data_IF_470570309326
#
_entry.id   IF_470570309326
#
_cell.length_a   1.000
_cell.length_b   1.000
_cell.length_c   1.000
_cell.angle_alpha   90.00
_cell.angle_beta   90.00
_cell.angle_gamma   90.00
#
_symmetry.space_group_name_H-M   'P 1'
#
loop_
_entity.id
_entity.type
_entity.pdbx_description
1 polymer ?
#
# COMPACT_ATOMS: atom_id res chain seq x y z
N UNK A 1 -15.86 12.21 -5.58
CA UNK A 1 -15.10 12.99 -4.22
C UNK A 1 -13.58 13.33 -4.91
N UNK A 2 -12.80 14.37 -4.24
CA UNK A 2 -11.49 14.87 -5.13
C UNK A 2 -10.64 14.07 -3.83
N UNK A 3 -9.38 13.70 -4.45
CA UNK A 3 -8.45 13.04 -4.32
C UNK A 3 -7.85 14.11 -2.98
N UNK A 4 -7.39 13.13 -1.72
CA UNK A 4 -7.50 14.31 -0.43
C UNK A 4 -5.41 14.56 -0.78
N UNK A 5 -5.77 15.92 -0.81
CA UNK A 5 -3.85 15.58 -1.29
C UNK A 5 -3.27 15.66 0.05
N UNK A 6 -3.71 16.03 0.78
CA UNK A 6 -3.15 16.56 2.55
C UNK A 6 -3.06 15.28 3.10
N UNK A 7 -3.86 14.55 2.55
CA UNK A 7 -3.40 12.67 2.71
C UNK A 7 -2.28 11.98 2.53
N UNK A 8 -2.58 12.07 1.10
CA UNK A 8 -1.13 11.81 0.25
C UNK A 8 -0.11 12.57 0.79
N UNK A 9 0.28 13.86 1.08
CA UNK A 9 0.97 14.64 1.55
C UNK A 9 1.91 13.86 2.52
N UNK A 10 1.03 13.34 3.97
CA UNK A 10 1.04 13.06 5.31
C UNK A 10 1.24 11.57 4.94
N UNK A 11 0.83 10.33 4.38
CA UNK A 11 1.45 9.35 3.55
C UNK A 11 3.31 9.26 2.94
N UNK A 12 3.24 10.51 2.04
CA UNK A 12 4.38 10.37 1.48
C UNK A 12 5.49 11.05 2.89
N UNK A 13 4.65 11.74 3.76
CA UNK A 13 5.76 12.06 4.89
C UNK A 13 5.98 10.69 5.74
N UNK A 14 5.10 10.00 6.14
CA UNK A 14 5.19 8.96 6.83
C UNK A 14 6.28 7.96 6.37
N UNK A 15 6.29 7.82 4.67
CA UNK A 15 7.22 6.85 3.70
C UNK A 15 8.67 7.71 4.03
N UNK A 16 9.07 9.05 4.32
CA UNK A 16 9.86 10.15 3.97
C UNK A 16 11.03 8.51 4.39
N UNK A 17 11.19 8.26 5.90
CA UNK A 17 12.12 7.32 6.25
C UNK A 17 12.12 5.77 5.99
N UNK A 18 11.41 5.68 4.34
CA UNK A 18 11.84 4.70 3.76
C UNK A 18 12.23 5.29 2.36
N UNK A 19 13.74 4.99 2.38
CA UNK A 19 15.13 5.61 1.72
C UNK A 19 14.23 4.78 0.05
N UNK A 20 14.27 5.67 -1.11
CA UNK A 20 13.73 4.75 -2.32
C UNK A 20 12.22 5.05 -3.03
N UNK A 21 11.41 5.13 -1.74
CA UNK A 21 9.84 5.22 -2.38
C UNK A 21 9.81 6.62 -3.33
N UNK A 22 8.98 6.47 -4.24
CA UNK A 22 8.43 7.30 -4.31
C UNK A 22 6.67 7.60 -4.88
N UNK A 23 5.95 8.57 -5.00
CA UNK A 23 4.66 8.62 -5.44
C UNK A 23 4.12 9.04 -6.55
N UNK A 24 3.87 8.21 -7.59
CA UNK A 24 3.18 8.49 -8.36
C UNK A 24 1.25 9.10 -8.81
N UNK A 25 1.17 10.02 -8.84
CA UNK A 25 -0.57 10.30 -8.94
C UNK A 25 -0.72 8.88 -10.32
N UNK A 26 -1.82 8.07 -10.35
CA UNK A 26 -2.06 7.63 -10.93
C UNK A 26 -3.85 7.78 -11.39
N UNK A 27 -4.97 7.57 -12.52
CA UNK A 27 -5.79 8.14 -13.08
C UNK A 27 -6.49 7.28 -12.04
N UNK A 28 -7.24 8.41 -10.66
CA UNK A 28 -8.01 8.04 -9.73
C UNK A 28 -7.28 7.80 -8.47
N UNK A 29 -5.88 7.73 -8.14
CA UNK A 29 -5.11 7.50 -7.05
C UNK A 29 -3.81 8.01 -7.10
N UNK A 30 -3.09 8.04 -5.99
CA UNK A 30 -1.42 7.74 -5.92
C UNK A 30 -1.38 6.48 -5.50
N UNK A 31 -0.44 5.98 -6.68
CA UNK A 31 0.41 4.59 -6.89
C UNK A 31 2.14 4.78 -5.96
N UNK A 32 2.22 4.08 -5.31
CA UNK A 32 3.77 4.48 -4.38
C UNK A 32 4.52 2.99 -5.20
N UNK A 33 5.61 3.49 -5.22
CA UNK A 33 7.02 2.54 -5.91
C UNK A 33 8.36 2.42 -5.68
N UNK A 34 8.69 2.06 -5.26
CA UNK A 34 10.04 1.15 -5.06
C UNK A 34 10.97 0.94 -5.95
N UNK A 35 12.10 1.18 -6.29
CA UNK A 35 12.76 0.40 -7.84
C UNK A 35 12.13 0.18 -8.71
N UNK A 36 11.29 0.71 -9.37
CA UNK A 36 10.32 0.29 -10.17
C UNK A 36 8.67 -0.48 -9.81
N UNK A 37 8.45 -1.03 -8.77
CA UNK A 37 7.69 -1.80 -8.08
C UNK A 37 6.56 -1.39 -7.55
N UNK A 38 5.82 -1.69 -7.67
CA UNK A 38 4.35 -1.38 -6.66
C UNK A 38 4.36 -1.85 -5.71
N UNK A 39 3.94 -1.21 -4.54
CA UNK A 39 4.43 -1.95 -3.40
C UNK A 39 2.64 -1.17 -2.46
N UNK A 40 2.48 0.38 -2.65
CA UNK A 40 1.59 0.46 -2.44
C UNK A 40 0.59 1.63 -2.96
N UNK A 41 -0.90 2.11 -2.72
CA UNK A 41 -1.52 3.11 -3.04
C UNK A 41 -2.46 3.87 -2.13
N UNK A 42 -2.82 4.80 -2.19
CA UNK A 42 -3.75 5.74 -2.14
C UNK A 42 -4.94 5.84 -3.34
N UNK A 43 -5.76 5.79 -2.59
CA UNK A 43 -7.20 5.70 -3.45
C UNK A 43 -7.93 6.93 -2.98
N UNK A 44 -8.46 7.80 -4.11
CA UNK A 44 -9.74 9.29 -3.69
C UNK A 44 -10.25 8.58 -2.55
N UNK A 45 -10.60 7.57 -2.27
CA UNK A 45 -11.56 7.68 -1.17
C UNK A 45 -10.59 7.76 -0.01
N UNK A 46 -9.52 7.73 0.46
CA UNK A 46 -8.73 8.80 1.56
C UNK A 46 -7.76 6.81 1.97
N UNK A 47 -8.51 5.87 0.86
CA UNK A 47 -7.90 4.71 1.62
C UNK A 47 -6.23 4.48 1.00
N UNK A 48 -5.71 3.83 2.10
CA UNK A 48 -4.52 3.25 1.76
C UNK A 48 -4.46 2.11 1.45
N UNK A 49 -3.63 1.57 0.48
CA UNK A 49 -3.84 0.08 0.20
C UNK A 49 -2.15 -0.54 0.78
N UNK A 50 -1.71 -1.44 0.98
CA UNK A 50 -0.36 -2.58 0.89
C UNK A 50 -0.79 -3.10 0.00
N UNK A 51 0.50 -3.56 -0.48
CA UNK A 51 0.94 -4.72 -1.14
C UNK A 51 0.84 -5.85 -0.21
N UNK A 52 0.32 -7.45 -0.09
CA UNK A 52 0.36 -8.41 0.80
C UNK A 52 1.12 -9.19 -0.24
N UNK A 53 1.55 -10.46 0.02
CA UNK A 53 1.56 -11.55 -0.38
C UNK A 53 1.05 -12.68 0.79
N UNK A 54 0.81 -13.90 -0.14
CA UNK A 54 0.57 -15.16 0.35
C UNK A 54 1.15 -15.27 1.91
N UNK A 55 2.25 -14.73 2.51
CA UNK A 55 2.76 -15.45 4.06
C UNK A 55 1.90 -13.72 4.73
N UNK A 56 1.28 -12.81 4.25
CA UNK A 56 1.13 -11.76 5.04
C UNK A 56 -0.48 -11.22 4.96
N UNK A 57 -1.24 -11.86 4.30
CA UNK A 57 -2.85 -12.23 3.96
C UNK A 57 -3.12 -12.77 5.36
N UNK A 58 -2.30 -14.26 6.23
CA UNK A 58 -2.93 -13.98 7.30
C UNK A 58 -3.27 -13.41 8.67
N UNK A 59 -1.68 -12.42 8.55
CA UNK A 59 -1.63 -11.41 9.40
C UNK A 59 -2.58 -9.99 9.34
N UNK A 60 -2.85 -10.02 7.86
CA UNK A 60 -4.22 -8.53 7.72
C UNK A 60 -5.79 -8.90 7.78
N UNK A 61 -5.83 -10.60 7.63
CA UNK A 61 -7.00 -11.41 8.07
C UNK A 61 -6.91 -11.22 9.40
N UNK A 62 -5.89 -11.52 10.23
CA UNK A 62 -6.58 -11.36 11.46
C UNK A 62 -6.38 -10.39 12.61
N UNK A 63 -6.23 -9.01 11.57
CA UNK A 63 -6.29 -7.78 12.30
C UNK A 63 -7.85 -6.95 11.54
N UNK A 64 -8.61 -8.06 11.16
CA UNK A 64 -9.74 -7.73 10.04
C UNK A 64 -9.71 -6.75 8.96
N UNK A 65 -8.50 -6.70 8.07
CA UNK A 65 -8.50 -6.18 7.15
C UNK A 65 -9.14 -6.59 6.26
N UNK A 66 -9.25 -5.68 5.04
CA UNK A 66 -10.37 -6.56 4.08
C UNK A 66 -9.35 -6.39 2.51
N UNK A 67 -8.91 -7.53 1.89
CA UNK A 67 -8.38 -7.35 0.67
C UNK A 67 -9.62 -6.26 -0.17
N UNK A 68 -8.59 -5.73 -1.34
CA UNK A 68 -9.12 -4.85 -2.00
C UNK A 68 -9.87 -5.52 -3.42
N UNK A 69 -11.17 -5.71 -3.20
CA UNK A 69 -12.15 -6.25 -3.94
C UNK A 69 -12.54 -5.13 -5.59
N UNK A 70 -11.26 -5.84 -6.01
CA UNK A 70 -11.42 -4.76 -7.34
C UNK A 70 -11.87 -6.18 -8.70
N UNK A 71 -13.02 -7.28 -8.11
CA UNK A 71 -12.89 -8.16 -8.77
C UNK A 71 -14.47 -8.29 -9.59
N UNK A 72 -13.87 -7.49 -10.80
CA UNK A 72 -14.35 -7.50 -11.94
C UNK A 72 -13.74 -8.09 -13.20
N UNK A 73 -13.53 -8.89 -13.02
CA UNK A 73 -12.96 -10.02 -13.98
C UNK A 73 -11.16 -10.23 -13.88
N UNK A 74 -10.53 -10.73 -13.29
CA UNK A 74 -9.41 -10.96 -13.22
C UNK A 74 -8.60 -11.60 -12.24
N UNK A 75 -7.06 -11.76 -12.14
CA UNK A 75 -6.62 -11.94 -10.66
C UNK A 75 -6.67 -10.78 -10.19
N UNK A 76 -7.46 -11.32 -8.81
CA UNK A 76 -7.73 -10.15 -7.53
C UNK A 76 -6.02 -9.72 -7.06
N UNK A 77 -5.99 -8.37 -7.09
CA UNK A 77 -4.45 -7.98 -7.11
C UNK A 77 -4.77 -8.33 -5.17
N UNK A 78 -3.31 -8.49 -4.45
CA UNK A 78 -3.32 -8.88 -3.25
C UNK A 78 -2.93 -7.49 -2.60
N UNK A 79 -3.69 -6.68 -2.47
CA UNK A 79 -3.47 -5.27 -2.45
C UNK A 79 -4.67 -5.26 -0.35
N UNK A 80 -4.34 -4.84 0.74
CA UNK A 80 -5.17 -4.84 1.57
C UNK A 80 -5.01 -3.40 2.15
N UNK A 81 -6.36 -2.89 2.34
CA UNK A 81 -6.21 -1.88 3.47
C UNK A 81 -4.96 -1.75 4.76
N UNK A 82 -4.24 -0.72 4.84
CA UNK A 82 -3.56 -0.50 5.61
C UNK A 82 -3.86 -0.24 7.31
N UNK A 83 -4.26 -0.49 8.20
CA UNK A 83 -4.67 -0.28 9.35
C UNK A 83 -4.26 1.40 9.90
N UNK A 84 -5.44 2.44 10.58
CA UNK A 84 -5.21 3.83 10.52
C UNK A 84 -3.77 3.58 11.46
N UNK A 85 -3.52 2.72 12.81
CA UNK A 85 -2.43 2.68 13.67
C UNK A 85 -1.12 2.53 12.84
N UNK A 86 -1.35 1.90 11.97
CA UNK A 86 0.09 1.92 10.92
C UNK A 86 0.20 3.11 10.43
N UNK A 87 -0.76 3.84 9.84
CA UNK A 87 -0.50 4.96 9.18
C UNK A 87 -0.40 6.14 10.24
N UNK A 88 -0.78 6.26 11.46
CA UNK A 88 0.03 6.98 12.46
C UNK A 88 1.25 6.83 12.91
N UNK A 89 1.59 5.91 12.80
CA UNK A 89 3.21 5.30 13.12
C UNK A 89 4.04 5.38 12.08
N UNK A 90 5.25 6.39 12.01
CA UNK A 90 6.24 6.01 10.83
C UNK A 90 7.08 4.95 10.71
N UNK A 91 7.54 3.95 12.14
CA UNK A 91 8.01 2.61 12.25
C UNK A 91 6.92 1.89 11.51
N UNK A 92 6.23 1.73 12.00
CA UNK A 92 5.30 0.56 11.82
C UNK A 92 4.78 1.06 10.20
N UNK A 93 4.36 1.83 9.70
CA UNK A 93 4.80 2.58 8.29
C UNK A 93 5.85 1.97 7.64
N UNK A 94 6.86 2.32 7.69
CA UNK A 94 8.14 1.43 7.25
C UNK A 94 8.26 -0.09 7.50
N UNK A 95 8.00 -0.23 8.49
CA UNK A 95 8.14 -2.13 8.51
C UNK A 95 7.06 -2.25 7.77
N UNK A 96 5.72 -1.89 7.87
CA UNK A 96 4.55 -2.48 6.60
C UNK A 96 5.02 -2.18 4.97
N UNK A 97 6.13 -0.73 4.78
CA UNK A 97 6.53 -0.51 3.17
C UNK A 97 7.30 -1.77 2.92
N UNK A 98 8.54 -1.96 3.90
CA UNK A 98 9.08 -3.06 3.85
C UNK A 98 8.73 -4.49 3.17
N UNK A 99 8.02 -4.84 4.03
CA UNK A 99 6.91 -5.87 4.00
C UNK A 99 6.32 -6.39 2.98
N UNK A 100 5.87 -5.36 2.12
CA UNK A 100 4.55 -5.40 1.47
C UNK A 100 5.79 -4.75 -0.21
N UNK A 101 7.04 -4.13 0.04
CA UNK A 101 7.89 -4.34 -1.13
C UNK A 101 8.54 -5.68 -1.40
N UNK A 102 8.81 -6.44 -0.07
CA UNK A 102 9.30 -7.30 -0.30
C UNK A 102 8.65 -8.58 -1.39
N UNK A 103 7.24 -8.62 -0.54
CA UNK A 103 6.13 -9.26 -1.15
C UNK A 103 5.70 -8.71 -2.53
N UNK A 104 6.45 -7.59 -3.28
CA UNK A 104 5.99 -6.96 -4.43
C UNK A 104 6.70 -7.71 -5.18
N UNK A 105 8.37 -7.74 -4.71
CA UNK A 105 9.72 -8.12 -5.34
C UNK A 105 9.52 -9.48 -5.42
N UNK A 106 8.98 -10.35 -4.80
CA UNK A 106 8.55 -11.59 -4.31
C UNK A 106 7.97 -11.89 -5.80
N UNK A 107 6.64 -11.58 -6.02
CA UNK A 107 5.63 -11.77 -7.01
C UNK A 107 5.84 -10.95 -8.34
N UNK A 108 7.37 -10.35 -8.76
CA UNK A 108 8.39 -10.03 -9.98
C UNK A 108 8.93 -11.10 -9.82
N UNK A 109 9.75 -11.35 -9.15
CA UNK A 109 10.60 -13.17 -9.26
C UNK A 109 10.02 -14.69 -9.75
N UNK A 110 8.93 -14.23 -9.97
CA UNK A 110 7.80 -15.80 -9.99
C UNK A 110 7.50 -15.84 -11.43
#
# INVERSE_FOLDING_TARGET
MALNQEYVDYIVDQLSEFEGASSRKMFGGVGIFKDKIMFAMVTSENAFYFRVNDQLIPKFEAEGMKPFDHAKKGKGMPYWSAPAHVIEDKQLMKLWAEDSYEAAVLAKKK
#
